data_IF_539097161536
#
_entry.id   IF_539097161536
#
_cell.length_a   1.000
_cell.length_b   1.000
_cell.length_c   1.000
_cell.angle_alpha   90.00
_cell.angle_beta   90.00
_cell.angle_gamma   90.00
#
_symmetry.space_group_name_H-M   'P 1'
#
loop_
_entity.id
_entity.type
_entity.pdbx_description
1 polymer ?
#
# COMPACT_ATOMS: atom_id res chain seq x y z
N UNK A 1 22.84 -17.13 -40.18
CA UNK A 1 23.76 -17.05 -38.80
C UNK A 1 25.54 -17.98 -39.40
N UNK A 2 26.29 -17.19 -39.75
CA UNK A 2 27.72 -17.86 -39.87
C UNK A 2 28.25 -18.73 -39.70
N UNK A 3 28.42 -20.33 -40.04
CA UNK A 3 29.21 -21.02 -39.00
C UNK A 3 30.26 -21.08 -38.74
N UNK A 4 31.05 -20.14 -38.93
CA UNK A 4 32.24 -19.57 -38.43
C UNK A 4 32.01 -19.47 -36.80
N UNK A 5 31.09 -18.72 -36.59
CA UNK A 5 30.44 -18.10 -35.51
C UNK A 5 30.11 -19.86 -34.57
N UNK A 6 29.79 -20.37 -34.46
CA UNK A 6 29.21 -22.10 -34.13
C UNK A 6 30.54 -22.61 -33.81
N UNK A 7 31.71 -22.58 -35.07
CA UNK A 7 32.97 -23.25 -34.64
C UNK A 7 34.06 -22.81 -32.91
N UNK A 8 33.63 -21.24 -33.25
CA UNK A 8 34.75 -20.74 -32.01
C UNK A 8 33.61 -20.58 -30.60
N UNK A 9 32.44 -21.16 -30.70
CA UNK A 9 31.61 -21.17 -29.62
C UNK A 9 31.88 -22.56 -28.83
N UNK A 10 31.85 -23.60 -29.95
CA UNK A 10 32.17 -24.99 -29.63
C UNK A 10 33.88 -25.11 -28.94
N UNK A 11 34.84 -24.53 -29.30
CA UNK A 11 36.09 -24.83 -28.84
C UNK A 11 36.26 -24.17 -27.20
N UNK A 12 35.34 -23.28 -27.07
CA UNK A 12 35.82 -22.78 -25.84
C UNK A 12 35.15 -23.42 -24.51
N UNK A 13 34.01 -24.46 -24.60
CA UNK A 13 33.10 -24.61 -24.43
C UNK A 13 34.20 -26.23 -23.37
N UNK A 14 35.19 -26.68 -24.00
CA UNK A 14 35.54 -27.82 -23.89
C UNK A 14 36.68 -27.30 -22.94
N UNK A 15 37.34 -26.33 -22.78
CA UNK A 15 38.94 -25.55 -21.99
C UNK A 15 38.78 -25.33 -20.60
N UNK A 16 36.95 -25.34 -19.93
CA UNK A 16 37.21 -24.89 -18.58
C UNK A 16 36.34 -26.23 -17.67
N UNK A 17 36.96 -27.52 -17.59
CA UNK A 17 36.43 -28.82 -17.26
C UNK A 17 37.88 -28.99 -16.62
N UNK A 18 37.94 -28.57 -14.90
CA UNK A 18 38.83 -28.72 -14.32
C UNK A 18 38.65 -30.74 -13.77
N UNK A 19 39.32 -31.46 -14.69
CA UNK A 19 39.54 -33.16 -14.30
C UNK A 19 39.69 -33.16 -12.36
N UNK A 20 38.36 -33.62 -11.82
CA UNK A 20 38.09 -33.83 -10.31
C UNK A 20 39.25 -35.10 -10.47
N UNK A 21 40.42 -35.13 -10.24
CA UNK A 21 41.57 -36.19 -9.63
C UNK A 21 41.06 -36.69 -8.31
N UNK A 22 40.44 -38.23 -8.54
CA UNK A 22 39.91 -38.86 -7.82
C UNK A 22 40.83 -39.20 -6.61
N UNK A 23 40.68 -38.74 -5.78
CA UNK A 23 41.18 -39.25 -3.77
C UNK A 23 40.69 -40.11 -3.41
N UNK A 24 40.56 -41.55 -3.60
CA UNK A 24 40.37 -42.69 -2.69
C UNK A 24 40.80 -42.37 -1.59
N UNK A 25 40.13 -41.95 -0.62
CA UNK A 25 40.76 -42.25 0.95
C UNK A 25 39.42 -42.80 1.84
N UNK A 26 39.90 -44.34 1.80
CA UNK A 26 38.62 -44.55 2.85
C UNK A 26 39.64 -44.22 4.26
N UNK A 27 38.83 -43.49 5.27
CA UNK A 27 39.14 -43.69 6.46
C UNK A 27 38.29 -42.24 6.87
N UNK A 28 37.16 -42.76 8.03
CA UNK A 28 36.56 -42.53 8.84
C UNK A 28 35.25 -42.31 9.12
N UNK A 29 34.36 -43.37 8.77
CA UNK A 29 32.69 -43.54 9.41
C UNK A 29 32.77 -42.93 10.71
N UNK A 30 32.59 -41.58 10.72
CA UNK A 30 32.06 -41.04 12.18
C UNK A 30 30.87 -41.67 12.40
N UNK A 31 30.66 -43.05 13.55
CA UNK A 31 29.79 -43.53 13.87
C UNK A 31 28.43 -41.95 14.69
N UNK A 32 27.78 -41.50 14.36
CA UNK A 32 27.24 -40.45 14.55
C UNK A 32 26.23 -41.39 15.59
N UNK A 33 26.56 -41.45 16.76
CA UNK A 33 25.67 -42.37 17.58
C UNK A 33 24.03 -41.63 17.81
N UNK A 34 22.91 -43.02 17.34
CA UNK A 34 21.97 -42.82 16.81
C UNK A 34 21.05 -41.97 17.79
N UNK A 35 21.82 -41.86 18.98
CA UNK A 35 20.85 -40.79 20.49
C UNK A 35 21.07 -39.36 20.32
N UNK A 36 22.05 -38.90 19.37
CA UNK A 36 21.85 -37.43 19.17
C UNK A 36 21.81 -37.00 17.72
N UNK A 37 21.22 -38.31 16.66
CA UNK A 37 20.75 -37.83 15.02
C UNK A 37 19.44 -37.69 15.88
N UNK A 38 18.70 -38.29 16.96
CA UNK A 38 16.79 -38.10 16.95
C UNK A 38 17.21 -36.39 18.02
N UNK A 39 17.93 -35.77 18.47
CA UNK A 39 17.86 -34.63 18.93
C UNK A 39 17.89 -33.66 17.47
N UNK A 40 19.10 -33.91 16.85
CA UNK A 40 19.13 -32.81 15.44
C UNK A 40 17.97 -33.06 14.59
N UNK A 41 17.24 -33.74 14.31
CA UNK A 41 15.73 -33.37 13.39
C UNK A 41 14.75 -32.76 14.37
N UNK A 42 14.64 -32.68 15.31
CA UNK A 42 13.27 -31.66 15.71
C UNK A 42 14.17 -30.28 15.71
N UNK A 43 14.74 -30.35 16.50
CA UNK A 43 16.11 -28.91 16.43
C UNK A 43 15.90 -27.88 14.59
N UNK A 44 16.80 -28.77 13.50
CA UNK A 44 16.55 -29.03 12.15
C UNK A 44 14.72 -28.06 11.84
N UNK A 45 14.24 -28.82 11.94
CA UNK A 45 12.53 -28.71 11.98
C UNK A 45 11.98 -27.69 12.45
N UNK A 46 12.50 -27.36 13.69
CA UNK A 46 11.90 -26.15 14.01
C UNK A 46 12.62 -24.77 13.66
N UNK A 47 13.62 -24.73 12.87
CA UNK A 47 14.42 -23.44 12.24
C UNK A 47 13.67 -23.24 10.89
N UNK A 48 13.20 -24.52 9.98
CA UNK A 48 11.97 -24.62 9.50
C UNK A 48 10.85 -23.78 8.86
N UNK A 49 10.52 -24.12 10.69
CA UNK A 49 9.00 -23.58 10.56
C UNK A 49 9.22 -21.77 11.03
N UNK A 50 10.75 -21.02 11.72
CA UNK A 50 10.77 -19.92 11.21
C UNK A 50 10.44 -19.03 9.90
N UNK A 51 9.25 -19.26 9.70
CA UNK A 51 8.47 -18.47 8.65
C UNK A 51 9.35 -16.95 8.39
N UNK A 52 10.05 -16.80 7.34
CA UNK A 52 9.94 -15.70 6.75
C UNK A 52 8.46 -14.83 6.82
N UNK A 53 8.08 -14.01 8.19
CA UNK A 53 7.06 -13.01 8.32
C UNK A 53 7.53 -11.97 7.37
N UNK A 54 6.36 -11.50 6.12
CA UNK A 54 7.14 -10.70 5.45
C UNK A 54 6.69 -9.57 6.26
N UNK A 55 7.60 -8.78 6.73
CA UNK A 55 7.90 -7.80 7.24
C UNK A 55 7.37 -6.54 6.45
N UNK A 56 6.35 -6.04 7.04
CA UNK A 56 5.92 -4.99 5.81
C UNK A 56 7.04 -3.29 6.12
N UNK A 57 7.45 -2.50 5.00
CA UNK A 57 8.66 -1.36 5.42
C UNK A 57 8.50 -0.80 6.93
N UNK A 58 9.43 -0.56 6.97
CA UNK A 58 9.54 0.73 8.09
C UNK A 58 8.24 1.37 8.19
N UNK A 59 7.70 1.60 9.30
CA UNK A 59 6.65 2.60 10.15
C UNK A 59 7.36 4.22 10.26
N UNK A 60 6.65 5.07 9.86
CA UNK A 60 6.56 6.19 9.22
C UNK A 60 5.20 6.43 10.22
N UNK A 61 5.71 7.50 11.97
CA UNK A 61 4.34 8.49 12.34
C UNK A 61 3.84 9.47 11.21
N UNK A 62 2.80 9.47 11.30
CA UNK A 62 1.67 10.32 10.70
C UNK A 62 2.48 11.98 11.10
N UNK A 63 2.94 11.90 11.79
CA UNK A 63 4.17 13.66 12.20
C UNK A 63 2.87 14.51 12.56
N UNK A 64 1.99 14.67 12.77
CA UNK A 64 1.29 15.73 12.65
C UNK A 64 0.10 15.57 14.10
N UNK A 65 -0.17 16.76 15.15
CA UNK A 65 -1.48 16.14 15.92
C UNK A 65 -3.07 15.81 15.24
N UNK A 66 -3.86 15.94 15.92
CA UNK A 66 -5.19 15.84 15.51
C UNK A 66 -5.74 17.05 15.05
N UNK A 67 -6.38 17.34 13.84
CA UNK A 67 -7.33 18.08 13.27
C UNK A 67 -8.77 17.82 13.30
N UNK A 68 -9.67 18.78 13.43
CA UNK A 68 -10.92 18.42 13.02
C UNK A 68 -10.91 18.62 11.83
N UNK A 69 -12.17 17.77 11.17
CA UNK A 69 -12.15 17.81 9.86
C UNK A 69 -13.84 17.49 9.83
N UNK A 70 -14.32 17.40 8.39
CA UNK A 70 -15.32 16.90 8.51
C UNK A 70 -15.98 16.17 7.21
N UNK A 71 -16.82 14.92 7.89
CA UNK A 71 -17.42 13.86 6.91
C UNK A 71 -18.30 14.33 5.73
N UNK A 72 -18.64 13.81 4.95
CA UNK A 72 -19.44 13.64 3.94
C UNK A 72 -21.05 14.15 4.29
N UNK A 73 -21.30 13.97 5.49
CA UNK A 73 -22.70 14.35 6.46
C UNK A 73 -22.39 15.24 7.20
N UNK A 74 -21.66 15.81 7.27
CA UNK A 74 -20.99 17.31 7.79
C UNK A 74 -20.92 17.30 9.10
N UNK A 75 -20.26 15.54 9.61
CA UNK A 75 -20.08 14.81 11.01
C UNK A 75 -19.18 15.53 11.36
N UNK A 76 -18.23 16.30 12.54
CA UNK A 76 -16.92 16.41 13.01
C UNK A 76 -16.23 15.19 12.98
N UNK A 77 -15.21 14.77 12.47
CA UNK A 77 -14.28 13.86 12.48
C UNK A 77 -12.72 14.21 13.16
N UNK A 78 -11.73 13.68 13.94
CA UNK A 78 -10.82 14.37 14.59
C UNK A 78 -9.59 13.20 13.82
N UNK A 79 -8.98 14.03 13.26
CA UNK A 79 -8.22 13.06 12.49
C UNK A 79 -6.94 12.86 12.64
N UNK A 80 -5.65 12.22 13.03
CA UNK A 80 -6.21 10.50 12.83
C UNK A 80 -7.05 9.90 13.83
N UNK A 81 -7.02 10.41 14.93
CA UNK A 81 -7.41 9.81 15.88
C UNK A 81 -8.69 9.03 16.15
N UNK A 82 -10.03 9.27 15.11
CA UNK A 82 -11.14 8.82 14.58
C UNK A 82 -11.18 7.05 14.11
N UNK A 83 -9.74 6.58 13.58
CA UNK A 83 -8.96 5.59 13.17
C UNK A 83 -8.39 4.90 13.87
N UNK A 84 -7.79 5.35 15.57
CA UNK A 84 -6.67 4.34 16.29
C UNK A 84 -7.94 3.36 16.15
N UNK A 85 -6.70 2.25 16.57
CA UNK A 85 -7.20 0.57 16.70
C UNK A 85 -7.61 0.35 15.41
N UNK A 86 -7.35 0.64 14.29
CA UNK A 86 -7.94 0.29 12.83
C UNK A 86 -6.98 0.02 12.24
N UNK A 87 -6.99 -0.56 11.37
CA UNK A 87 -6.38 -0.47 9.86
C UNK A 87 -6.83 0.38 8.97
N UNK A 88 -6.01 1.97 8.35
CA UNK A 88 -6.68 2.83 7.65
C UNK A 88 -6.28 2.76 6.28
N UNK A 89 -6.40 2.42 5.67
CA UNK A 89 -6.61 3.19 3.97
C UNK A 89 -7.02 4.67 3.20
N UNK A 90 -5.84 5.58 3.49
CA UNK A 90 -5.93 6.23 3.18
C UNK A 90 -5.69 7.27 2.07
N UNK A 91 -6.89 7.65 0.97
CA UNK A 91 -6.06 8.35 -0.49
C UNK A 91 -6.05 9.75 -0.27
N UNK A 92 -5.99 10.86 -1.30
CA UNK A 92 -6.34 12.23 -1.57
C UNK A 92 -6.71 12.58 -3.15
N UNK A 93 -8.06 13.25 -2.99
CA UNK A 93 -8.55 13.43 -3.59
C UNK A 93 -9.08 14.95 -4.44
N UNK A 94 -9.82 14.91 -5.23
CA UNK A 94 -11.01 16.27 -5.52
C UNK A 94 -11.84 15.52 -6.34
N UNK A 95 -13.18 16.29 -6.37
CA UNK A 95 -14.22 15.78 -7.04
C UNK A 95 -14.60 16.20 -8.07
N UNK A 96 -13.62 17.44 -8.33
CA UNK A 96 -13.33 18.08 -10.45
C UNK A 96 -12.47 17.02 -11.12
N UNK A 97 -12.10 15.87 -10.55
CA UNK A 97 -10.68 15.70 -11.07
C UNK A 97 -11.36 14.68 -12.32
N UNK A 98 -10.84 14.62 -13.59
CA UNK A 98 -10.97 13.98 -14.86
C UNK A 98 -10.59 12.58 -14.94
N UNK A 99 -9.61 11.82 -14.30
CA UNK A 99 -9.06 11.08 -14.61
C UNK A 99 -8.09 10.33 -13.33
N UNK A 100 -7.22 10.56 -12.69
CA UNK A 100 -7.07 9.70 -11.49
C UNK A 100 -7.93 9.46 -10.28
N UNK A 101 -8.55 10.52 -10.31
CA UNK A 101 -9.19 10.26 -8.71
C UNK A 101 -10.23 9.50 -8.55
N UNK A 102 -11.08 9.34 -10.01
CA UNK A 102 -12.06 8.28 -10.28
C UNK A 102 -11.60 6.38 -10.06
N UNK A 103 -10.01 6.76 -10.84
CA UNK A 103 -9.71 5.57 -10.89
C UNK A 103 -9.20 5.29 -9.50
N UNK A 104 -8.59 5.91 -8.65
CA UNK A 104 -8.32 6.00 -7.39
C UNK A 104 -9.49 5.20 -6.31
N UNK A 105 -10.87 6.08 -6.17
CA UNK A 105 -11.50 5.61 -5.58
C UNK A 105 -12.45 4.62 -5.94
N UNK A 106 -12.21 3.88 -7.34
CA UNK A 106 -12.90 2.88 -7.62
C UNK A 106 -11.93 1.87 -7.17
N UNK A 107 -10.43 1.83 -7.26
CA UNK A 107 -9.69 0.98 -6.43
C UNK A 107 -9.74 0.51 -5.13
N UNK A 108 -10.21 1.66 -4.29
CA UNK A 108 -10.79 1.65 -2.90
C UNK A 108 -12.50 1.00 -2.72
N UNK A 109 -12.74 1.09 -3.55
CA UNK A 109 -14.02 0.25 -3.64
C UNK A 109 -13.77 -1.25 -3.85
N UNK A 110 -13.11 -1.17 -4.41
CA UNK A 110 -12.91 -3.21 -5.11
C UNK A 110 -11.55 -3.14 -3.80
N UNK A 111 -10.98 -2.88 -3.19
CA UNK A 111 -10.63 -3.38 -1.59
C UNK A 111 -11.80 -3.60 -0.59
N UNK A 112 -12.63 -2.55 -0.60
CA UNK A 112 -13.65 -2.42 0.21
C UNK A 112 -14.25 -3.66 -0.01
N UNK A 113 -14.48 -4.34 -1.21
CA UNK A 113 -15.55 -5.52 -1.47
C UNK A 113 -14.38 -6.51 -1.25
N UNK A 114 -13.38 -6.71 -1.77
CA UNK A 114 -12.21 -8.06 -1.15
C UNK A 114 -12.19 -8.01 0.21
N UNK A 115 -11.93 -6.62 1.27
CA UNK A 115 -12.00 -7.27 2.54
C UNK A 115 -13.52 -7.66 3.02
N UNK A 116 -14.31 -7.27 2.48
CA UNK A 116 -16.09 -7.77 2.81
C UNK A 116 -16.05 -9.71 2.70
N UNK A 117 -15.30 -9.65 1.60
CA UNK A 117 -15.19 -11.11 1.38
C UNK A 117 -14.16 -11.66 1.96
N UNK A 118 -13.19 -11.46 2.56
CA UNK A 118 -12.20 -11.63 3.06
C UNK A 118 -12.46 -11.61 4.63
N UNK A 119 -13.41 -11.34 5.08
CA UNK A 119 -14.15 -10.82 6.70
C UNK A 119 -13.21 -10.92 7.41
N UNK A 120 -12.21 -9.04 6.76
CA UNK A 120 -11.41 -8.68 7.35
C UNK A 120 -12.10 -7.55 8.27
N UNK A 121 -11.69 -7.31 9.64
CA UNK A 121 -11.92 -6.52 10.81
C UNK A 121 -10.77 -5.57 10.50
N UNK A 122 -12.10 -4.52 11.15
CA UNK A 122 -11.42 -3.01 11.73
C UNK A 122 -10.71 -2.55 10.85
N UNK A 123 -10.82 -2.27 9.33
CA UNK A 123 -10.41 -1.88 8.65
C UNK A 123 -11.19 -0.83 7.47
N UNK A 124 -10.67 0.46 7.56
CA UNK A 124 -11.38 1.67 7.41
C UNK A 124 -10.68 2.57 6.15
N UNK A 125 -11.71 3.17 5.53
CA UNK A 125 -11.31 4.18 4.34
C UNK A 125 -11.52 5.51 4.14
N UNK A 126 -10.53 6.23 3.87
CA UNK A 126 -10.90 7.47 4.26
C UNK A 126 -10.72 8.59 2.71
N UNK A 127 -11.01 9.24 2.13
CA UNK A 127 -10.60 9.78 1.18
C UNK A 127 -10.46 11.26 1.27
N UNK A 128 -9.82 11.95 1.81
CA UNK A 128 -9.64 13.53 1.59
C UNK A 128 -9.61 14.30 0.99
N UNK A 129 -10.53 15.48 0.35
CA UNK A 129 -9.99 16.34 -0.21
C UNK A 129 -9.20 17.28 0.15
N UNK A 130 -8.52 17.44 -1.28
CA UNK A 130 -7.45 18.86 -1.00
C UNK A 130 -8.29 19.95 -1.65
N UNK A 131 -9.01 20.06 -2.17
CA UNK A 131 -10.11 21.14 -2.56
C UNK A 131 -11.55 21.93 -1.60
N UNK A 132 -11.22 21.76 -0.48
CA UNK A 132 -12.67 22.26 0.36
C UNK A 132 -13.22 23.45 -0.16
N UNK A 133 -12.37 24.63 -0.99
CA UNK A 133 -13.40 25.32 -1.61
C UNK A 133 -14.51 25.19 -3.16
N UNK A 134 -14.27 23.61 -3.27
CA UNK A 134 -15.49 23.26 -4.31
C UNK A 134 -15.79 21.99 -3.53
N UNK A 135 -15.11 21.33 -2.81
CA UNK A 135 -15.62 19.90 -2.41
C UNK A 135 -15.75 20.04 -0.77
N UNK A 136 -17.47 20.63 -0.49
CA UNK A 136 -18.47 20.17 0.75
C UNK A 136 -18.72 18.87 0.68
N UNK A 137 -19.10 18.76 2.24
CA UNK A 137 -19.54 17.99 2.29
C UNK A 137 -20.79 17.09 1.51
N UNK A 138 -21.90 18.02 1.09
CA UNK A 138 -22.74 17.55 0.14
C UNK A 138 -22.14 17.32 -1.47
N UNK A 139 -21.27 17.86 -1.96
CA UNK A 139 -20.34 17.50 -2.81
C UNK A 139 -19.75 16.36 -2.90
N UNK A 140 -19.05 15.86 -1.69
CA UNK A 140 -19.08 14.44 -1.30
C UNK A 140 -19.68 13.51 -1.27
N UNK A 141 -20.61 13.90 -0.40
CA UNK A 141 -21.73 12.64 -0.46
C UNK A 141 -22.42 12.56 -1.24
N UNK A 142 -22.46 13.22 -2.17
CA UNK A 142 -22.56 12.86 -3.73
C UNK A 142 -22.04 12.35 -5.18
N UNK A 143 -20.53 13.07 -5.01
CA UNK A 143 -19.71 12.42 -5.74
C UNK A 143 -19.42 10.62 -5.13
N UNK A 144 -19.58 10.20 -3.77
CA UNK A 144 -19.73 9.19 -3.22
C UNK A 144 -20.94 8.05 -3.81
N UNK A 145 -22.51 9.10 -3.83
CA UNK A 145 -23.63 8.36 -4.14
C UNK A 145 -23.78 7.91 -5.52
N UNK A 146 -22.96 8.59 -6.78
CA UNK A 146 -22.81 8.58 -8.11
C UNK A 146 -22.09 7.35 -7.95
N UNK A 147 -20.98 6.65 -7.39
CA UNK A 147 -20.18 5.80 -7.22
C UNK A 147 -20.36 4.39 -6.09
N UNK A 148 -21.94 4.38 -5.74
CA UNK A 148 -22.49 3.41 -4.84
C UNK A 148 -21.71 2.96 -4.14
N UNK A 149 -20.89 3.82 -3.20
CA UNK A 149 -19.89 3.68 -2.04
C UNK A 149 -20.22 3.05 -1.26
N UNK A 150 -19.85 2.24 -0.18
CA UNK A 150 -21.05 1.56 1.38
C UNK A 150 -20.50 2.55 2.21
N UNK A 151 -20.89 3.45 2.48
CA UNK A 151 -20.78 4.49 3.71
C UNK A 151 -20.28 3.31 5.23
N UNK A 152 -20.54 2.07 5.15
CA UNK A 152 -20.53 1.56 6.44
C UNK A 152 -18.69 1.59 7.53
N UNK A 153 -17.98 1.73 6.08
CA UNK A 153 -16.38 1.80 6.94
C UNK A 153 -15.90 2.43 5.77
N UNK A 154 -16.57 3.57 4.67
CA UNK A 154 -16.06 4.19 3.87
C UNK A 154 -16.17 5.97 4.51
N UNK A 155 -15.30 7.07 4.73
CA UNK A 155 -15.55 8.34 4.73
C UNK A 155 -14.94 9.07 3.26
N UNK A 156 -15.89 9.92 3.32
CA UNK A 156 -14.86 10.71 2.66
C UNK A 156 -14.53 12.70 3.34
N UNK A 157 -13.57 12.92 3.64
CA UNK A 157 -13.38 14.20 4.64
C UNK A 157 -13.12 15.61 3.60
N UNK A 158 -13.13 16.88 4.42
CA UNK A 158 -12.96 18.09 3.75
C UNK A 158 -12.76 18.32 5.10
N UNK A 159 -12.19 20.00 4.66
CA UNK A 159 -12.42 20.96 6.49
C UNK A 159 -11.72 22.51 5.71
N UNK A 160 -11.12 22.88 6.95
CA UNK A 160 -10.40 24.50 6.93
C UNK A 160 -9.09 23.98 5.92
N UNK A 161 -9.02 24.74 4.96
CA UNK A 161 -7.92 25.15 4.07
C UNK A 161 -6.64 24.35 4.58
N UNK A 162 -6.37 25.12 5.50
CA UNK A 162 -5.34 25.43 6.66
C UNK A 162 -4.71 23.97 7.58
N UNK A 163 -5.78 23.31 7.51
CA UNK A 163 -5.97 21.67 8.29
C UNK A 163 -5.50 21.09 7.19
N UNK A 164 -6.20 21.03 5.95
CA UNK A 164 -5.82 19.67 5.16
C UNK A 164 -4.58 20.41 4.44
N UNK A 165 -3.77 21.31 4.23
CA UNK A 165 -2.79 21.62 3.93
C UNK A 165 -1.54 21.20 5.25
N UNK A 166 -1.69 21.23 6.29
CA UNK A 166 -0.53 21.11 7.43
C UNK A 166 -0.77 19.69 6.97
N UNK A 167 -1.88 18.72 6.53
CA UNK A 167 -2.18 17.36 6.91
C UNK A 167 -1.05 17.06 5.41
N UNK A 168 -1.44 17.20 4.33
CA UNK A 168 -0.85 17.48 2.97
C UNK A 168 1.11 17.68 3.08
N UNK A 169 1.27 18.54 4.07
CA UNK A 169 2.81 18.89 3.82
C UNK A 169 2.96 17.86 4.61
N UNK A 170 2.79 17.10 6.02
CA UNK A 170 3.17 16.57 6.81
C UNK A 170 3.32 14.69 6.24
N UNK A 171 2.33 14.66 6.05
CA UNK A 171 2.16 13.43 4.59
C UNK A 171 3.05 13.47 3.01
N UNK A 172 3.74 14.63 2.79
CA UNK A 172 4.57 14.95 1.49
C UNK A 172 3.71 14.56 0.50
N UNK A 173 2.37 15.10 0.52
CA UNK A 173 1.14 15.01 -0.81
C UNK A 173 1.47 16.07 -1.72
N UNK A 174 1.44 16.25 -2.99
CA UNK A 174 1.89 17.45 -3.51
C UNK A 174 0.21 17.49 -4.19
N UNK A 175 -0.28 18.83 -4.12
CA UNK A 175 -1.44 19.24 -4.27
C UNK A 175 -1.10 20.80 -5.06
N UNK A 176 -0.98 20.91 -6.07
CA UNK A 176 -0.56 22.33 -6.70
C UNK A 176 -1.70 22.62 -7.70
N UNK A 177 -2.72 23.75 -7.53
CA UNK A 177 -3.15 24.24 -8.14
C UNK A 177 -2.42 24.05 -9.56
N UNK A 178 -3.24 24.58 -11.06
CA UNK A 178 -3.49 24.79 -12.28
C UNK A 178 -3.43 26.13 -12.37
N UNK A 179 -3.33 26.81 -13.86
CA UNK A 179 -3.74 27.94 -14.00
C UNK A 179 -5.25 27.65 -14.15
N UNK A 180 -6.00 29.23 -13.25
CA UNK A 180 -7.26 28.91 -13.34
C UNK A 180 -8.02 30.11 -14.77
N UNK A 181 -8.80 29.04 -15.30
CA UNK A 181 -9.83 29.51 -16.46
C UNK A 181 -11.07 30.17 -15.56
N UNK A 182 -11.36 31.41 -15.68
CA UNK A 182 -12.69 31.88 -15.39
C UNK A 182 -13.33 31.82 -16.62
N UNK A 183 -14.60 31.19 -15.98
CA UNK A 183 -15.75 31.07 -16.91
C UNK A 183 -17.20 31.92 -16.16
N UNK A 184 -18.39 31.94 -16.79
CA UNK A 184 -19.19 32.31 -16.70
C UNK A 184 -20.27 31.92 -15.57
N UNK A 185 -19.69 30.55 -15.69
CA UNK A 185 -20.58 29.23 -14.53
C UNK A 185 -19.73 28.50 -13.07
N UNK A 186 -18.25 29.34 -13.45
CA UNK A 186 -17.41 29.82 -12.13
C UNK A 186 -15.74 29.48 -12.71
N UNK A 187 -14.74 29.28 -11.69
CA UNK A 187 -13.73 29.06 -11.90
C UNK A 187 -13.54 27.87 -12.43
N UNK A 188 -12.90 27.41 -13.55
CA UNK A 188 -12.17 26.05 -13.70
C UNK A 188 -10.31 25.78 -13.90
N UNK A 189 -10.42 25.41 -12.78
CA UNK A 189 -8.91 25.18 -12.63
C UNK A 189 -8.48 23.20 -12.08
N UNK A 190 -7.90 23.00 -12.86
CA UNK A 190 -7.32 21.44 -12.08
C UNK A 190 -5.88 21.36 -11.41
N UNK A 191 -5.91 20.07 -10.64
CA UNK A 191 -4.44 20.23 -9.76
C UNK A 191 -3.55 19.10 -10.24
N UNK A 192 -2.22 19.84 -10.54
CA UNK A 192 -0.99 18.62 -10.06
C UNK A 192 -1.24 17.88 -8.93
N UNK A 193 -1.07 16.48 -8.43
CA UNK A 193 -1.32 16.07 -7.20
C UNK A 193 -0.85 14.73 -7.32
N UNK A 194 -0.34 15.01 -5.96
CA UNK A 194 0.06 13.14 -5.67
C UNK A 194 -0.87 11.91 -6.00
N UNK A 195 -0.73 10.84 -6.54
CA UNK A 195 -1.71 9.62 -6.62
C UNK A 195 -1.37 8.13 -5.90
N UNK A 196 -1.73 8.48 -4.45
CA UNK A 196 -1.13 7.49 -4.00
C UNK A 196 -2.52 6.99 -2.65
N UNK A 197 -2.40 5.80 -2.58
CA UNK A 197 -3.00 5.26 -1.56
C UNK A 197 -2.04 4.67 -0.31
N UNK A 198 -2.18 5.01 0.76
CA UNK A 198 -1.67 4.71 2.35
C UNK A 198 -2.22 4.11 2.88
N UNK A 199 -1.43 2.85 3.37
CA UNK A 199 -1.73 1.99 4.31
C UNK A 199 -0.89 2.94 5.52
N UNK A 200 -2.09 2.19 6.68
CA UNK A 200 -1.86 2.88 7.90
C UNK A 200 -2.23 1.95 8.86
N UNK A 201 -1.24 1.41 10.00
CA UNK A 201 -1.76 0.77 10.96
C UNK A 201 -2.41 0.74 12.18
N UNK A 202 -2.40 0.14 13.43
CA UNK A 202 -3.84 0.16 14.17
C UNK A 202 -2.86 1.30 15.22
N UNK A 203 -1.59 1.84 15.54
CA UNK A 203 -0.92 2.24 16.11
C UNK A 203 -0.82 4.21 15.33
N UNK A 204 -1.48 4.11 14.21
CA UNK A 204 -1.63 5.61 13.56
C UNK A 204 0.05 5.58 12.53
N UNK A 205 0.69 4.63 12.21
CA UNK A 205 1.78 4.85 11.86
C UNK A 205 1.59 4.02 9.85
N UNK A 206 2.19 4.92 9.18
CA UNK A 206 2.49 4.56 7.55
C UNK A 206 3.63 3.35 7.50
N UNK A 207 2.63 2.23 7.08
CA UNK A 207 3.17 0.98 6.75
C UNK A 207 3.49 0.72 5.05
N UNK A 208 2.62 1.57 4.19
CA UNK A 208 3.23 1.06 3.06
C UNK A 208 2.30 2.26 1.88
N UNK A 209 2.79 2.68 0.95
CA UNK A 209 2.48 3.41 0.27
C UNK A 209 2.45 2.93 -1.57
N UNK A 210 0.71 3.06 -1.97
CA UNK A 210 0.69 2.12 -3.36
C UNK A 210 0.06 3.28 -4.32
N UNK A 211 0.50 3.15 -5.53
CA UNK A 211 -0.04 4.05 -6.36
C UNK A 211 -1.53 3.52 -6.63
N UNK A 212 -2.09 4.90 -6.37
CA UNK A 212 -3.10 4.68 -6.26
C UNK A 212 -4.31 4.58 -7.56
N UNK A 213 -4.37 4.84 -8.71
CA UNK A 213 -4.94 4.74 -9.84
C UNK A 213 -4.59 3.65 -10.82
N UNK A 214 -3.36 2.94 -9.90
CA UNK A 214 -2.86 1.41 -10.86
C UNK A 214 -1.95 0.53 -9.69
N UNK A 215 -3.39 0.47 -8.61
CA UNK A 215 -3.29 -0.19 -7.17
C UNK A 215 -3.36 -2.00 -7.27
N UNK A 216 -2.33 -2.27 -7.05
CA UNK A 216 -2.26 -3.71 -6.97
C UNK A 216 -3.37 -4.63 -6.10
N UNK A 217 -4.63 -4.66 -6.08
CA UNK A 217 -5.40 -4.95 -4.58
C UNK A 217 -5.25 -6.27 -4.10
N UNK A 218 -4.59 -7.11 -4.77
CA UNK A 218 -3.92 -8.81 -4.29
C UNK A 218 -3.07 -8.09 -3.21
N UNK A 219 -2.15 -7.40 -3.45
CA UNK A 219 -0.82 -6.81 -2.84
C UNK A 219 -1.00 -6.00 -1.44
N UNK A 220 -2.22 -5.07 -1.56
CA UNK A 220 -2.89 -4.32 -0.20
C UNK A 220 -3.66 -5.08 0.56
N UNK A 221 -4.39 -6.38 -0.08
CA UNK A 221 -5.53 -7.07 1.17
C UNK A 221 -4.27 -7.84 1.69
N UNK A 222 -2.96 -8.61 0.84
CA UNK A 222 -1.71 -9.51 1.42
C UNK A 222 -1.17 -8.58 2.63
N UNK A 223 -1.09 -7.44 2.39
CA UNK A 223 -0.37 -6.14 3.07
C UNK A 223 -1.26 -6.20 4.59
N UNK A 224 -2.71 -5.91 4.62
CA UNK A 224 -3.72 -5.38 5.47
C UNK A 224 -3.68 -7.03 6.41
N UNK A 225 -3.62 -7.99 6.04
CA UNK A 225 -3.45 -9.24 6.50
C UNK A 225 -2.29 -9.53 7.54
N UNK A 226 -1.41 -9.16 6.88
CA UNK A 226 0.04 -8.78 7.94
C UNK A 226 -0.65 -8.31 8.65
N UNK A 227 -1.50 -6.88 8.49
CA UNK A 227 -1.32 -6.46 9.92
C UNK A 227 -2.38 -6.37 10.92
N UNK A 228 -3.11 -7.57 10.53
CA UNK A 228 -4.00 -8.25 11.50
C UNK A 228 -3.63 -9.24 12.46
N UNK A 229 -2.28 -10.06 11.83
CA UNK A 229 -1.83 -11.56 12.84
C UNK A 229 -0.68 -10.38 14.13
#
# INVERSE_FOLDING_TARGET
>A
MNPEKLKYWNNRVKEEIPSLHNSTNPGRLIWLNSKKLLLIIPLALIILFAGCGKNLPEDKPLGFGSVTLLNQDSSKVVFPDAYKNKILLLTFIYTNCPDICPMTTHNMQMLQEEIKKDNLKNVEFAELSFDPKRDSPTILKEFGNIRDIDYSNFTFLTGKEADIKKILNNMNVLALPGDTTKTESGDVYFFTHTDRITLIDQDGKIRNEYRGSKANIQQIINDIKTLED
#
